data_IF_052873708024
#
_entry.id   IF_052873708024
#
_cell.length_a   1.000
_cell.length_b   1.000
_cell.length_c   1.000
_cell.angle_alpha   90.00
_cell.angle_beta   90.00
_cell.angle_gamma   90.00
#
_symmetry.space_group_name_H-M   'P 1'
#
loop_
_entity.id
_entity.type
_entity.pdbx_description
1 polymer ?
#
# COMPACT_ATOMS: atom_id res chain seq x y z
N UNK A 1 0.75 -23.28 -22.20
CA UNK A 1 0.65 -24.84 -21.86
C UNK A 1 -0.60 -25.05 -22.83
N UNK A 2 -1.58 -24.66 -22.84
CA UNK A 2 -2.27 -25.28 -23.98
C UNK A 2 -2.16 -24.63 -25.45
N UNK A 3 -1.73 -23.78 -25.69
CA UNK A 3 -1.02 -23.94 -27.50
C UNK A 3 -0.27 -24.87 -27.59
N UNK A 4 0.30 -25.26 -26.72
CA UNK A 4 1.29 -26.69 -26.80
C UNK A 4 0.85 -28.08 -27.03
N UNK A 5 -0.55 -28.19 -26.20
CA UNK A 5 -0.64 -29.47 -26.25
C UNK A 5 -0.14 -30.11 -24.98
N UNK A 6 0.71 -29.24 -23.73
CA UNK A 6 1.52 -30.06 -22.89
C UNK A 6 0.82 -30.34 -21.42
N UNK A 7 0.45 -31.79 -21.92
CA UNK A 7 -0.23 -32.77 -20.70
C UNK A 7 0.04 -33.03 -19.73
N UNK A 8 -0.92 -33.65 -18.77
CA UNK A 8 -0.13 -34.50 -18.10
C UNK A 8 -0.65 -35.95 -18.55
N UNK A 9 0.09 -37.41 -17.61
CA UNK A 9 0.04 -38.71 -17.66
C UNK A 9 -1.37 -38.83 -17.85
N UNK A 10 -2.59 -38.14 -17.39
CA UNK A 10 -3.90 -38.22 -17.93
C UNK A 10 -4.58 -37.90 -18.44
N UNK A 11 -3.59 -37.36 -19.48
CA UNK A 11 -4.50 -36.38 -20.89
C UNK A 11 -5.04 -35.49 -20.43
N UNK A 12 -4.72 -34.92 -19.35
CA UNK A 12 -4.97 -33.64 -18.99
C UNK A 12 -4.05 -32.20 -18.92
N UNK A 13 -4.74 -31.22 -19.32
CA UNK A 13 -4.04 -30.14 -19.49
C UNK A 13 -3.82 -29.46 -18.06
N UNK A 14 -1.95 -29.63 -18.18
CA UNK A 14 -1.39 -29.15 -17.13
C UNK A 14 -1.59 -27.40 -16.60
N UNK A 15 -1.82 -27.34 -14.94
CA UNK A 15 -2.26 -26.26 -14.49
C UNK A 15 -0.61 -24.93 -14.00
N UNK A 16 -0.97 -23.65 -14.04
CA UNK A 16 0.43 -23.33 -13.24
C UNK A 16 0.93 -23.59 -12.43
N UNK A 17 0.12 -23.57 -11.05
CA UNK A 17 0.66 -24.48 -9.97
C UNK A 17 1.30 -25.98 -9.63
N UNK A 18 1.29 -26.87 -11.02
CA UNK A 18 1.46 -27.83 -11.37
C UNK A 18 3.07 -27.66 -11.80
N UNK A 19 3.06 -26.67 -12.70
CA UNK A 19 4.46 -26.32 -13.21
C UNK A 19 5.58 -25.65 -12.49
N UNK A 20 4.29 -25.15 -11.43
CA UNK A 20 5.35 -24.38 -10.38
C UNK A 20 6.08 -25.41 -9.45
N UNK A 21 5.40 -26.24 -9.20
CA UNK A 21 5.51 -27.25 -8.24
C UNK A 21 6.56 -28.21 -8.83
N UNK A 22 6.59 -28.83 -10.14
CA UNK A 22 7.93 -28.86 -11.01
C UNK A 22 9.23 -28.15 -10.46
N UNK A 23 8.69 -27.17 -11.19
CA UNK A 23 10.38 -26.10 -11.30
C UNK A 23 10.98 -25.94 -9.49
N UNK A 24 9.78 -25.87 -8.42
CA UNK A 24 10.14 -25.91 -7.49
C UNK A 24 11.02 -27.66 -6.81
N UNK A 25 11.02 -28.04 -7.45
CA UNK A 25 11.29 -29.67 -6.27
C UNK A 25 13.00 -29.78 -6.63
N UNK A 26 13.41 -30.12 -6.08
CA UNK A 26 14.63 -29.76 -5.76
C UNK A 26 15.68 -31.03 -6.46
N UNK A 27 14.37 -32.15 -6.19
CA UNK A 27 15.06 -33.71 -6.65
C UNK A 27 15.69 -33.84 -8.41
N UNK A 28 14.91 -32.73 -9.29
CA UNK A 28 16.24 -32.16 -10.22
C UNK A 28 17.17 -32.03 -10.48
N UNK A 29 17.70 -31.58 -9.72
CA UNK A 29 19.13 -31.20 -9.21
C UNK A 29 19.92 -32.39 -8.61
N UNK A 30 19.07 -33.70 -8.26
CA UNK A 30 20.18 -34.47 -7.67
C UNK A 30 20.23 -34.51 -6.08
N UNK A 31 19.87 -33.44 -5.65
CA UNK A 31 19.77 -33.56 -4.14
C UNK A 31 18.10 -33.06 -3.32
N UNK A 32 18.03 -33.80 -2.50
CA UNK A 32 16.77 -33.38 -1.72
C UNK A 32 16.83 -33.59 -0.39
N UNK A 33 15.83 -33.03 0.07
CA UNK A 33 15.29 -32.46 1.41
C UNK A 33 14.48 -33.88 2.01
N UNK A 34 15.10 -33.87 3.35
CA UNK A 34 14.13 -34.85 4.25
C UNK A 34 14.26 -34.65 5.59
N UNK A 35 13.17 -34.40 6.38
CA UNK A 35 11.59 -34.18 5.91
C UNK A 35 11.94 -32.86 5.42
N UNK A 36 10.55 -32.43 4.74
CA UNK A 36 10.81 -31.22 3.42
C UNK A 36 10.96 -29.80 4.64
N UNK A 37 11.67 -28.99 4.64
CA UNK A 37 12.05 -28.14 5.59
C UNK A 37 13.11 -28.25 7.06
N UNK A 38 13.40 -29.48 6.81
CA UNK A 38 14.45 -30.15 8.25
C UNK A 38 15.79 -29.28 8.11
N UNK A 39 16.03 -28.85 6.86
CA UNK A 39 17.62 -28.29 6.86
C UNK A 39 18.39 -29.14 6.45
N UNK A 40 18.29 -31.03 6.59
CA UNK A 40 19.28 -32.20 6.33
C UNK A 40 18.89 -32.62 4.50
N UNK A 41 20.34 -32.11 4.14
CA UNK A 41 20.30 -32.24 2.19
C UNK A 41 20.54 -33.63 2.08
N UNK A 42 20.20 -34.83 1.40
CA UNK A 42 20.62 -35.63 0.78
C UNK A 42 20.72 -36.35 -0.58
N UNK A 43 21.63 -36.48 -1.06
CA UNK A 43 22.11 -36.83 -2.24
C UNK A 43 21.59 -38.08 -2.61
N UNK A 44 20.34 -37.99 -4.25
CA UNK A 44 20.12 -38.62 -4.58
C UNK A 44 21.16 -40.06 -5.79
N UNK A 45 20.65 -41.14 -5.75
CA UNK A 45 21.56 -41.89 -6.25
C UNK A 45 20.97 -42.03 -7.96
N UNK A 46 20.12 -40.84 -8.67
CA UNK A 46 19.42 -41.31 -9.53
C UNK A 46 20.06 -40.07 -10.32
N UNK A 47 20.63 -39.81 -11.68
CA UNK A 47 20.95 -39.22 -12.29
C UNK A 47 20.74 -37.58 -12.29
N UNK A 48 21.38 -36.97 -12.20
CA UNK A 48 20.62 -35.21 -11.98
C UNK A 48 19.54 -34.92 -13.51
N UNK A 49 18.48 -34.29 -13.20
CA UNK A 49 17.95 -33.54 -14.81
C UNK A 49 18.61 -32.56 -15.34
N UNK A 50 18.84 -31.39 -14.03
CA UNK A 50 19.21 -30.40 -14.67
C UNK A 50 20.43 -29.72 -13.81
N UNK A 51 21.22 -29.06 -13.83
CA UNK A 51 22.33 -28.58 -13.44
C UNK A 51 21.66 -27.56 -11.99
N UNK A 52 22.33 -27.55 -10.94
CA UNK A 52 22.20 -27.28 -9.43
C UNK A 52 22.17 -25.24 -9.66
N UNK A 53 23.00 -24.78 -10.38
CA UNK A 53 22.98 -23.49 -10.91
C UNK A 53 21.64 -22.87 -11.38
N UNK A 54 20.91 -23.85 -12.74
CA UNK A 54 20.36 -24.09 -13.17
C UNK A 54 18.75 -23.35 -12.41
N UNK A 55 18.46 -24.56 -11.19
CA UNK A 55 17.97 -24.87 -10.28
C UNK A 55 17.45 -23.42 -9.48
N UNK A 56 18.37 -23.06 -8.65
CA UNK A 56 18.91 -22.14 -8.24
C UNK A 56 18.41 -20.34 -9.12
N UNK A 57 19.42 -20.41 -9.98
CA UNK A 57 18.12 -19.20 -11.12
C UNK A 57 17.04 -19.57 -11.11
N UNK A 58 16.50 -20.40 -11.65
CA UNK A 58 14.61 -20.48 -11.80
C UNK A 58 14.25 -20.36 -10.32
N UNK A 59 15.04 -20.95 -9.13
CA UNK A 59 13.94 -20.53 -7.72
C UNK A 59 14.28 -18.51 -7.78
N UNK A 60 15.39 -18.20 -8.07
CA UNK A 60 15.09 -16.99 -8.22
C UNK A 60 14.43 -15.90 -8.82
N UNK A 61 14.01 -16.40 -9.79
CA UNK A 61 13.43 -15.70 -10.57
C UNK A 61 12.15 -16.06 -10.45
N UNK A 62 11.97 -17.06 -9.69
CA UNK A 62 10.02 -17.88 -9.14
C UNK A 62 9.66 -16.54 -7.90
N UNK A 63 10.58 -16.54 -7.10
CA UNK A 63 10.68 -15.51 -6.03
C UNK A 63 10.33 -13.90 -6.65
N UNK A 64 10.99 -13.52 -7.52
CA UNK A 64 10.89 -12.29 -8.40
C UNK A 64 9.34 -11.99 -8.60
N UNK A 65 8.99 -12.89 -9.01
CA UNK A 65 7.55 -13.04 -10.27
C UNK A 65 6.19 -12.88 -9.09
N UNK A 66 6.77 -13.22 -7.32
CA UNK A 66 5.72 -13.16 -6.70
C UNK A 66 5.53 -11.53 -5.91
N UNK A 67 6.40 -11.60 -5.99
CA UNK A 67 6.43 -9.43 -5.32
C UNK A 67 6.03 -9.21 -6.47
N UNK A 68 5.80 -8.91 -7.88
CA UNK A 68 5.51 -8.12 -8.29
C UNK A 68 4.10 -8.29 -8.94
N UNK A 69 2.74 -8.73 -8.45
CA UNK A 69 2.04 -9.51 -8.38
C UNK A 69 0.49 -8.82 -7.90
N UNK A 70 0.72 -7.38 -7.29
CA UNK A 70 -0.30 -6.72 -6.66
C UNK A 70 0.55 -5.44 -7.16
N UNK A 71 0.12 -4.78 -8.23
CA UNK A 71 0.27 -3.50 -8.38
C UNK A 71 -1.08 -2.62 -7.24
N UNK A 72 0.03 -2.47 -6.11
CA UNK A 72 -0.68 -2.06 -5.13
C UNK A 72 -1.70 -0.76 -5.68
N UNK A 73 -2.58 -0.33 -5.28
CA UNK A 73 -3.42 0.82 -5.36
C UNK A 73 -2.68 1.58 -4.07
N UNK A 74 -2.13 2.98 -4.33
CA UNK A 74 -1.52 2.95 -3.36
C UNK A 74 -3.11 4.28 -3.05
N UNK A 75 -3.48 3.94 -1.83
CA UNK A 75 -4.29 5.00 -1.13
C UNK A 75 -4.02 5.83 -0.20
N UNK A 76 -4.48 7.10 0.06
CA UNK A 76 -2.81 8.24 0.99
C UNK A 76 -3.54 8.13 2.53
N UNK A 77 -4.44 7.39 2.88
CA UNK A 77 -4.98 7.40 4.06
C UNK A 77 -5.20 5.69 4.48
N UNK A 78 -4.28 4.85 3.85
CA UNK A 78 -4.97 3.87 4.44
C UNK A 78 -3.62 3.64 5.51
N UNK A 79 -4.21 2.59 6.70
CA UNK A 79 -2.82 1.91 7.97
C UNK A 79 -2.70 3.06 8.41
N UNK A 80 -3.10 4.48 8.52
CA UNK A 80 -3.40 5.54 9.29
C UNK A 80 -4.49 5.86 9.92
N UNK A 81 -5.61 5.20 10.06
CA UNK A 81 -6.86 5.46 10.75
C UNK A 81 -6.98 4.06 11.82
N UNK A 82 -7.72 3.94 12.41
CA UNK A 82 -8.14 2.76 12.94
C UNK A 82 -10.30 3.37 12.85
N UNK A 83 -10.79 1.95 13.33
CA UNK A 83 -12.17 1.75 13.68
C UNK A 83 -12.57 2.29 14.80
N UNK A 84 -13.79 3.04 14.88
CA UNK A 84 -13.93 3.25 16.32
C UNK A 84 -15.05 2.23 16.96
N UNK A 85 -15.10 1.48 16.81
CA UNK A 85 -16.23 0.43 16.89
C UNK A 85 -15.30 -1.04 17.43
N UNK A 86 -14.27 -1.80 16.07
CA UNK A 86 -13.82 -3.05 16.94
C UNK A 86 -12.50 -2.22 16.60
N UNK A 87 -11.99 -1.21 16.75
CA UNK A 87 -10.39 -0.88 16.73
C UNK A 87 -9.67 -1.37 15.49
N UNK A 88 -10.28 -2.54 14.42
CA UNK A 88 -9.52 -2.79 13.09
C UNK A 88 -9.04 -1.27 12.69
N UNK A 89 -8.16 -2.18 11.71
CA UNK A 89 -7.60 -0.88 10.26
C UNK A 89 -8.51 -0.57 9.58
N UNK A 90 -8.18 1.02 9.50
CA UNK A 90 -9.15 1.34 8.00
C UNK A 90 -8.59 0.95 6.68
N UNK A 91 -9.27 0.80 5.67
CA UNK A 91 -8.97 0.40 4.23
C UNK A 91 -9.52 1.07 3.55
N UNK A 92 -8.93 1.22 2.20
CA UNK A 92 -9.83 2.00 1.04
C UNK A 92 -10.36 1.13 0.05
N UNK A 93 -11.32 1.22 -0.26
CA UNK A 93 -11.84 0.91 -1.74
C UNK A 93 -12.01 1.78 -3.18
N UNK A 94 -11.59 1.47 -4.09
CA UNK A 94 -12.32 1.85 -5.50
C UNK A 94 -13.61 1.32 -6.08
N UNK A 95 -14.12 2.34 -6.22
CA UNK A 95 -15.48 2.50 -7.56
C UNK A 95 -15.68 3.02 -8.41
N UNK A 96 -15.51 2.18 -9.78
CA UNK A 96 -16.15 2.94 -11.08
C UNK A 96 -17.15 2.94 -11.02
N UNK A 97 -18.43 4.07 -11.57
CA UNK A 97 -19.55 4.29 -11.94
C UNK A 97 -19.29 4.79 -13.30
N UNK A 98 -20.28 3.61 -14.08
CA UNK A 98 -20.75 4.51 -15.60
C UNK A 98 -21.75 5.57 -15.48
N UNK A 99 -21.19 6.91 -16.19
CA UNK A 99 -22.58 7.66 -15.76
C UNK A 99 -23.28 7.92 -16.77
N UNK A 100 -25.07 8.65 -17.11
CA UNK A 100 -25.41 8.49 -17.72
C UNK A 100 -25.21 8.66 -19.02
N UNK A 101 -24.39 9.54 -19.37
CA UNK A 101 -24.02 10.56 -20.65
C UNK A 101 -22.67 10.02 -21.01
N UNK A 102 -22.28 8.67 -20.58
CA UNK A 102 -20.94 8.38 -21.18
C UNK A 102 -19.98 7.74 -20.48
N UNK A 103 -19.67 8.87 -19.46
CA UNK A 103 -18.21 8.87 -19.47
C UNK A 103 -18.72 7.62 -17.72
N UNK A 104 -17.09 7.46 -17.28
CA UNK A 104 -16.65 6.75 -16.37
C UNK A 104 -16.52 7.90 -14.97
N UNK A 105 -17.01 7.76 -14.08
CA UNK A 105 -16.47 8.56 -12.32
C UNK A 105 -16.35 7.47 -12.09
N UNK A 106 -14.99 7.82 -11.05
CA UNK A 106 -14.03 7.02 -9.68
C UNK A 106 -14.38 7.51 -8.55
N UNK A 107 -14.78 6.29 -7.33
CA UNK A 107 -14.82 7.50 -6.23
C UNK A 107 -14.46 6.27 -5.54
N UNK A 108 -13.46 7.09 -4.35
CA UNK A 108 -12.71 5.97 -3.20
C UNK A 108 -13.17 6.29 -1.98
N UNK A 109 -13.45 4.93 -1.46
CA UNK A 109 -14.72 5.17 -0.45
C UNK A 109 -13.38 4.40 0.73
N UNK A 110 -13.56 5.09 2.52
CA UNK A 110 -12.78 4.15 3.68
C UNK A 110 -13.63 3.61 3.79
N UNK A 111 -12.97 2.22 4.80
CA UNK A 111 -13.91 1.56 6.08
C UNK A 111 -12.95 0.69 6.60
N UNK A 112 -13.87 -0.26 7.49
CA UNK A 112 -13.28 -1.29 8.25
C UNK A 112 -12.70 -2.22 7.57
N UNK A 113 -11.85 -2.80 8.13
CA UNK A 113 -10.86 -4.24 7.03
C UNK A 113 -12.23 -5.43 7.87
N UNK A 114 -12.90 -5.02 9.16
CA UNK A 114 -13.10 -5.99 9.57
C UNK A 114 -12.54 -7.03 10.22
N UNK A 115 -11.04 -7.20 10.73
CA UNK A 115 -10.15 -8.39 11.44
C UNK A 115 -10.37 -8.37 12.37
N UNK A 116 -10.88 -8.10 13.57
CA UNK A 116 -11.05 -7.94 14.87
C UNK A 116 -12.78 -8.36 15.30
N UNK A 117 -13.91 -7.91 13.85
CA UNK A 117 -15.18 -7.97 14.10
C UNK A 117 -15.49 -8.24 13.14
N UNK A 118 -15.73 -9.62 12.43
CA UNK A 118 -17.21 -9.53 10.99
C UNK A 118 -17.95 -8.70 11.43
N UNK A 119 -18.67 -8.34 12.17
CA UNK A 119 -19.63 -7.77 12.22
C UNK A 119 -19.82 -6.53 12.50
N UNK A 120 -18.63 -5.69 12.52
CA UNK A 120 -18.56 -3.99 12.46
C UNK A 120 -19.56 -3.95 11.60
N UNK A 121 -20.72 -2.52 12.57
CA UNK A 121 -21.63 -1.83 12.19
C UNK A 121 -21.05 -0.75 11.00
N UNK A 122 -19.94 -0.29 11.23
CA UNK A 122 -19.56 1.06 10.10
C UNK A 122 -19.57 1.40 8.80
N UNK A 123 -19.77 2.36 8.42
CA UNK A 123 -20.17 2.43 6.86
C UNK A 123 -18.71 2.88 6.67
N UNK A 124 -18.66 3.19 4.91
CA UNK A 124 -18.25 3.64 4.14
C UNK A 124 -17.91 5.01 3.94
N UNK A 125 -17.01 5.77 4.57
CA UNK A 125 -16.98 7.40 3.87
C UNK A 125 -15.88 7.28 2.77
N UNK A 126 -16.51 8.46 2.12
CA UNK A 126 -16.26 8.98 0.35
C UNK A 126 -14.46 9.73 1.02
N UNK A 127 -13.73 9.89 -0.19
CA UNK A 127 -12.17 10.09 0.23
C UNK A 127 -12.68 11.92 0.56
N UNK A 128 -13.53 12.16 -0.65
CA UNK A 128 -13.86 13.64 -0.29
C UNK A 128 -14.46 14.40 1.15
N UNK A 129 -15.13 13.77 1.77
CA UNK A 129 -15.83 14.06 3.20
C UNK A 129 -14.72 13.70 3.99
N UNK A 130 -13.46 13.02 3.79
CA UNK A 130 -12.55 12.53 4.93
C UNK A 130 -12.10 13.29 4.66
N UNK A 131 -11.58 14.35 3.37
CA UNK A 131 -10.10 14.90 3.53
C UNK A 131 -11.04 16.61 4.33
N UNK A 132 -12.25 16.60 4.01
CA UNK A 132 -13.12 18.16 4.54
C UNK A 132 -13.04 17.57 6.00
N UNK A 133 -13.14 16.72 6.41
CA UNK A 133 -13.09 16.32 8.15
C UNK A 133 -11.75 16.89 8.39
N UNK A 134 -10.31 15.81 7.63
CA UNK A 134 -9.50 15.92 7.86
C UNK A 134 -8.81 17.61 8.61
N UNK A 135 -9.40 18.24 7.20
CA UNK A 135 -8.92 19.71 7.12
C UNK A 135 -9.41 20.42 8.68
N UNK A 136 -10.94 20.52 8.78
CA UNK A 136 -11.65 21.07 9.72
C UNK A 136 -10.53 20.65 11.29
N UNK A 137 -10.36 19.37 11.56
CA UNK A 137 -9.27 18.92 12.64
C UNK A 137 -7.78 19.71 12.81
N UNK A 138 -7.33 19.78 11.39
CA UNK A 138 -6.03 20.94 11.40
C UNK A 138 -6.63 22.54 11.86
N UNK A 139 -8.12 23.03 11.62
CA UNK A 139 -8.44 24.09 11.67
C UNK A 139 -8.37 24.15 13.26
N UNK A 140 -9.25 23.37 14.11
CA UNK A 140 -9.11 23.08 15.82
C UNK A 140 -7.83 23.17 16.31
N UNK A 141 -7.11 22.17 15.90
CA UNK A 141 -6.02 21.52 16.59
C UNK A 141 -4.71 22.67 16.56
N UNK A 142 -3.82 22.88 17.64
CA UNK A 142 -2.56 23.54 17.03
C UNK A 142 -1.66 22.52 16.47
N UNK A 143 -0.40 23.02 15.78
CA UNK A 143 0.56 21.70 14.97
C UNK A 143 1.42 21.71 16.26
N UNK A 144 1.28 21.95 17.07
CA UNK A 144 2.34 21.41 18.00
C UNK A 144 1.85 20.11 18.42
N UNK A 145 0.37 20.17 19.23
CA UNK A 145 -0.28 18.98 19.09
C UNK A 145 -0.09 18.10 18.21
N UNK A 146 -0.76 18.66 17.02
CA UNK A 146 -0.71 17.07 15.87
C UNK A 146 1.12 16.90 15.60
N UNK A 147 2.08 17.59 16.09
CA UNK A 147 3.49 16.67 15.64
C UNK A 147 4.06 17.23 14.40
N UNK A 148 3.51 18.35 13.56
CA UNK A 148 3.52 18.55 12.29
C UNK A 148 4.05 19.51 11.67
N UNK A 149 4.48 20.37 12.93
CA UNK A 149 5.14 21.53 12.73
C UNK A 149 6.86 21.59 12.42
N UNK A 150 7.78 20.45 12.78
CA UNK A 150 9.12 20.75 12.10
C UNK A 150 9.37 19.96 11.23
N UNK A 151 8.21 19.02 10.57
CA UNK A 151 8.26 18.57 9.33
C UNK A 151 7.70 19.30 8.14
N UNK A 152 6.83 20.19 8.37
CA UNK A 152 6.29 20.99 7.61
C UNK A 152 7.05 22.27 7.58
N UNK A 153 7.74 22.06 8.37
CA UNK A 153 9.05 23.80 7.96
C UNK A 153 9.92 23.39 7.17
N UNK A 154 10.47 21.93 7.70
CA UNK A 154 11.68 21.46 6.39
C UNK A 154 11.01 21.19 5.23
N UNK A 155 9.86 20.72 4.99
CA UNK A 155 9.03 20.66 3.56
C UNK A 155 9.17 22.11 2.87
N UNK A 156 8.47 22.74 3.37
CA UNK A 156 8.30 24.59 2.94
C UNK A 156 9.56 25.01 2.80
N UNK A 157 10.95 24.88 3.77
CA UNK A 157 12.27 25.10 3.11
C UNK A 157 12.68 24.60 2.01
N UNK A 158 12.56 23.14 1.83
CA UNK A 158 12.71 22.44 1.11
C UNK A 158 12.40 23.15 -0.48
N UNK A 159 11.08 23.28 -0.63
CA UNK A 159 10.54 23.86 -1.74
C UNK A 159 10.58 25.55 -1.80
N UNK A 160 10.83 26.03 -1.03
CA UNK A 160 11.75 27.40 -1.15
C UNK A 160 13.12 27.50 -1.51
N UNK A 161 13.78 26.72 -1.35
CA UNK A 161 15.40 26.17 -1.81
C UNK A 161 14.91 26.04 -3.39
N UNK A 162 14.28 25.36 -3.62
CA UNK A 162 14.00 24.23 -4.48
C UNK A 162 13.65 25.70 -5.97
N UNK A 163 12.40 26.17 -5.36
CA UNK A 163 12.19 27.52 -5.96
C UNK A 163 12.82 28.99 -6.33
N UNK A 164 14.26 29.21 -5.30
CA UNK A 164 15.32 29.97 -5.19
C UNK A 164 16.41 29.36 -6.36
N UNK A 165 16.36 28.19 -6.16
CA UNK A 165 17.18 27.56 -7.32
C UNK A 165 16.57 27.58 -8.86
N UNK A 166 15.26 27.81 -9.18
CA UNK A 166 14.68 28.02 -10.10
C UNK A 166 14.72 29.44 -10.56
N UNK A 167 15.44 30.43 -9.85
CA UNK A 167 15.27 31.56 -10.29
C UNK A 167 14.34 32.73 -9.55
N UNK A 168 13.40 31.86 -8.70
CA UNK A 168 12.27 33.06 -8.37
C UNK A 168 12.88 33.38 -6.94
N UNK A 169 12.36 35.01 -6.68
CA UNK A 169 13.18 35.85 -5.86
C UNK A 169 12.15 34.96 -4.13
N UNK A 170 13.41 34.70 -3.29
CA UNK A 170 13.06 33.94 -2.44
C UNK A 170 12.58 35.18 -1.83
N UNK A 171 11.16 35.50 -1.22
CA UNK A 171 10.30 35.74 -0.17
C UNK A 171 10.91 35.71 1.09
N UNK A 172 11.42 36.26 1.81
CA UNK A 172 11.48 36.05 3.54
C UNK A 172 10.66 36.00 4.29
N UNK A 173 9.50 35.05 4.20
CA UNK A 173 8.52 34.92 5.36
C UNK A 173 8.99 34.28 6.09
N UNK A 174 8.65 35.12 7.61
CA UNK A 174 8.45 34.85 8.85
C UNK A 174 7.23 33.70 8.84
N UNK A 175 7.65 32.20 8.50
CA UNK A 175 6.41 31.08 8.66
C UNK A 175 5.72 31.70 10.08
N UNK A 176 4.78 31.74 9.70
CA UNK A 176 3.25 31.94 10.80
C UNK A 176 2.94 30.65 10.81
N UNK A 177 2.40 30.01 12.41
CA UNK A 177 1.54 28.48 12.26
C UNK A 177 0.44 28.89 11.11
N UNK A 178 -0.38 29.60 10.88
CA UNK A 178 -1.32 30.03 10.03
C UNK A 178 -0.49 29.67 8.74
N UNK A 179 0.33 30.17 8.36
CA UNK A 179 1.00 29.50 6.79
C UNK A 179 1.22 28.19 6.94
N UNK A 180 1.96 27.44 7.72
CA UNK A 180 1.86 26.19 7.98
C UNK A 180 0.49 25.13 8.07
N UNK A 181 -0.66 25.58 8.55
CA UNK A 181 -1.84 24.93 8.59
C UNK A 181 -2.14 25.28 7.14
N UNK A 182 -2.49 26.19 6.09
CA UNK A 182 -2.60 26.57 4.90
C UNK A 182 -2.14 25.16 3.86
N UNK A 183 -1.07 25.65 3.86
CA UNK A 183 0.01 24.57 3.52
C UNK A 183 -0.21 22.78 3.62
N UNK A 184 -0.29 22.56 4.57
CA UNK A 184 -1.21 21.55 5.54
C UNK A 184 -2.54 20.89 4.29
N UNK A 185 -3.58 22.09 4.73
CA UNK A 185 -4.56 22.07 3.93
C UNK A 185 -4.58 22.21 2.33
N UNK A 186 -3.76 22.71 1.97
CA UNK A 186 -3.83 22.34 0.30
C UNK A 186 -2.95 21.06 -0.33
N UNK A 187 -1.75 20.84 0.60
CA UNK A 187 -1.71 19.16 0.23
C UNK A 187 -2.94 18.35 0.82
N UNK A 188 -3.47 18.30 1.36
CA UNK A 188 -4.43 17.46 1.80
C UNK A 188 -5.59 17.26 0.25
N UNK A 189 -5.78 18.86 -0.13
CA UNK A 189 -6.86 19.15 -1.34
C UNK A 189 -6.41 18.16 -2.92
N UNK A 190 -5.22 18.98 -3.10
CA UNK A 190 -4.47 18.92 -4.43
C UNK A 190 -3.03 18.11 -4.26
N UNK A 191 -2.74 17.94 -3.29
CA UNK A 191 -1.40 16.93 -3.46
C UNK A 191 -1.30 15.68 -3.50
N UNK A 192 -0.20 15.02 -4.05
CA UNK A 192 -0.07 13.74 -3.94
C UNK A 192 -0.09 12.64 -3.12
N UNK A 193 -0.43 11.43 -3.41
CA UNK A 193 -0.97 10.54 -2.46
C UNK A 193 -0.58 10.36 -1.49
N UNK A 194 1.18 10.10 -1.93
CA UNK A 194 2.31 10.64 -0.72
C UNK A 194 2.56 11.39 -0.26
N UNK A 195 2.68 12.44 -0.96
CA UNK A 195 2.43 13.83 -0.07
C UNK A 195 1.17 14.23 1.15
N UNK A 196 0.19 13.64 0.42
CA UNK A 196 -0.97 13.48 1.88
C UNK A 196 -0.75 12.44 2.68
N UNK A 197 -0.40 11.25 2.66
CA UNK A 197 0.16 10.59 3.55
C UNK A 197 1.43 10.35 4.35
N UNK A 198 2.43 11.14 3.84
CA UNK A 198 3.55 12.02 4.86
C UNK A 198 3.16 13.16 5.78
N UNK A 199 1.88 13.96 5.83
CA UNK A 199 1.55 14.96 6.23
C UNK A 199 1.28 14.14 7.67
N UNK A 200 0.20 13.07 7.17
CA UNK A 200 -0.25 12.25 8.31
C UNK A 200 0.37 11.53 9.28
N UNK A 201 1.60 10.93 8.99
CA UNK A 201 2.51 10.04 9.13
C UNK A 201 3.13 10.74 10.07
N UNK A 202 2.65 12.30 10.19
CA UNK A 202 3.71 12.53 11.42
C UNK A 202 3.10 13.15 12.39
N UNK A 203 1.54 12.57 12.15
CA UNK A 203 0.30 13.03 13.31
C UNK A 203 1.38 12.07 14.03
N UNK A 204 1.14 13.08 16.13
CA UNK A 204 1.39 11.87 17.40
C UNK A 204 -0.03 11.05 17.54
N UNK A 205 -1.07 11.90 17.28
CA UNK A 205 -2.53 11.19 17.75
C UNK A 205 -2.99 10.41 17.06
N UNK A 206 -3.64 9.12 17.20
CA UNK A 206 -4.09 8.19 16.19
C UNK A 206 -5.62 8.61 15.49
N UNK A 207 -5.77 8.69 14.34
CA UNK A 207 -7.44 9.34 13.80
C UNK A 207 -8.04 7.94 13.67
N UNK A 208 -9.07 7.96 14.26
CA UNK A 208 -10.52 6.80 14.87
C UNK A 208 -11.17 7.50 13.64
N UNK A 209 -11.90 6.13 13.10
CA UNK A 209 -12.97 6.78 11.90
C UNK A 209 -14.43 6.07 13.16
N UNK A 210 -15.46 6.57 13.19
CA UNK A 210 -16.58 6.24 14.06
C UNK A 210 -17.84 6.68 13.11
N UNK A 211 -18.56 6.23 12.51
CA UNK A 211 -20.51 6.84 12.45
C UNK A 211 -19.96 7.62 11.06
N UNK A 212 -18.83 7.40 9.92
CA UNK A 212 -18.49 8.64 9.06
C UNK A 212 -17.96 9.76 9.70
N UNK A 213 -17.93 10.04 11.06
CA UNK A 213 -17.30 11.16 11.74
C UNK A 213 -15.15 10.57 12.10
N UNK A 214 -14.59 11.60 11.82
CA UNK A 214 -13.02 11.56 12.44
C UNK A 214 -13.17 11.93 13.62
N UNK A 215 -12.23 11.42 14.43
CA UNK A 215 -11.96 11.97 16.01
C UNK A 215 -10.30 11.72 16.13
N UNK A 216 -9.61 12.51 16.85
CA UNK A 216 -8.62 12.12 17.28
C UNK A 216 -8.01 11.78 18.75
N UNK A 217 -7.39 10.81 18.69
CA UNK A 217 -7.27 9.67 20.02
C UNK A 217 -5.46 9.99 20.39
#
# INVERSE_FOLDING_TARGET
MREINFQTIHNKPIWVSSVQKILSTSLYMGEFQYPAGSGTWYKGQHEPLISKELYLRTREAMKRESEFRYLSKDFAFTRLMRCGHCSSGVTAQEKHKKLAGGGIATYIYYGCTRTKDINCPITYLREEDLILQLIGLIDTMSLDELGLRNHLKEDIERHQNFQAMLGIERQEFKLQDFDIKNYAKHVLKSGATDEKRQILSHLKNRIVLKDKVLTIE
#
